data_IF_907738678430
#
_entry.id   IF_907738678430
#
_cell.length_a   1.000
_cell.length_b   1.000
_cell.length_c   1.000
_cell.angle_alpha   90.00
_cell.angle_beta   90.00
_cell.angle_gamma   90.00
#
_symmetry.space_group_name_H-M   'P 1'
#
loop_
_entity.id
_entity.type
_entity.pdbx_description
1 polymer ?
#
# COMPACT_ATOMS: atom_id res chain seq x y z
N UNK A 1 4.58 9.85 22.58
CA UNK A 1 4.62 9.17 21.24
C UNK A 1 5.63 10.25 20.89
N UNK A 2 6.72 11.21 20.64
CA UNK A 2 7.39 12.08 19.66
C UNK A 2 7.14 11.62 18.42
N UNK A 3 6.41 12.10 17.21
CA UNK A 3 6.62 12.00 15.63
C UNK A 3 8.15 12.47 15.76
N UNK A 4 8.88 11.81 15.37
CA UNK A 4 10.35 12.20 14.83
C UNK A 4 10.58 11.79 13.34
N UNK A 5 9.34 12.41 12.17
CA UNK A 5 9.11 12.31 11.20
C UNK A 5 9.91 12.95 10.05
N UNK A 6 10.60 13.15 9.77
CA UNK A 6 11.61 14.44 8.78
C UNK A 6 12.72 15.62 9.10
N UNK A 7 12.91 15.40 10.66
CA UNK A 7 14.44 16.44 10.90
C UNK A 7 15.34 15.26 10.86
N UNK A 8 16.15 14.68 9.84
CA UNK A 8 17.13 13.99 9.75
C UNK A 8 18.37 15.30 10.92
N UNK A 9 18.47 14.36 11.93
CA UNK A 9 19.51 14.64 12.92
C UNK A 9 20.44 15.42 12.08
N UNK A 10 20.85 14.89 10.76
CA UNK A 10 21.90 15.78 10.16
C UNK A 10 21.56 17.33 9.98
N UNK A 11 20.20 17.61 9.24
CA UNK A 11 20.01 18.68 9.09
C UNK A 11 19.77 19.47 10.60
N UNK A 12 19.26 18.96 11.29
CA UNK A 12 19.29 20.20 12.41
C UNK A 12 20.33 20.14 13.57
N UNK A 13 21.86 19.25 13.30
CA UNK A 13 22.81 19.35 13.98
C UNK A 13 23.84 20.19 12.84
N UNK A 14 23.38 20.24 11.60
CA UNK A 14 23.92 21.25 10.53
C UNK A 14 23.30 22.57 10.63
N UNK A 15 22.19 23.02 10.76
CA UNK A 15 21.72 24.16 11.18
C UNK A 15 22.32 24.69 12.49
N UNK A 16 22.13 24.26 13.45
CA UNK A 16 22.68 24.04 14.48
C UNK A 16 24.30 24.64 14.55
N UNK A 17 25.07 23.65 14.38
CA UNK A 17 26.15 24.63 13.67
C UNK A 17 26.82 25.33 13.04
N UNK A 18 25.89 25.54 12.24
CA UNK A 18 25.67 26.97 11.28
C UNK A 18 25.14 28.54 12.42
N UNK A 19 23.77 28.16 13.17
CA UNK A 19 23.44 28.83 14.22
C UNK A 19 24.91 29.24 15.22
N UNK A 20 25.60 28.69 15.39
CA UNK A 20 26.70 28.50 16.45
C UNK A 20 27.49 29.53 15.89
N UNK A 21 27.88 29.96 14.70
CA UNK A 21 28.77 30.83 14.31
C UNK A 21 30.21 29.84 13.98
N UNK A 22 29.83 28.17 13.04
CA UNK A 22 30.84 27.65 13.28
C UNK A 22 30.85 27.64 11.43
N UNK A 23 30.60 28.53 10.69
CA UNK A 23 30.83 28.76 9.61
C UNK A 23 30.05 30.52 8.68
N UNK A 24 31.01 30.78 7.96
CA UNK A 24 31.16 31.49 6.84
C UNK A 24 29.50 31.34 6.16
N UNK A 25 29.06 32.71 5.56
CA UNK A 25 28.04 32.47 5.29
C UNK A 25 27.93 31.91 3.77
N UNK A 26 28.88 32.11 2.53
CA UNK A 26 29.42 31.30 1.85
C UNK A 26 29.66 29.72 2.16
N UNK A 27 30.19 29.85 3.23
CA UNK A 27 30.43 27.81 3.61
C UNK A 27 28.85 27.38 3.86
N UNK A 28 27.93 28.11 4.90
CA UNK A 28 27.04 28.09 5.11
C UNK A 28 25.91 27.49 3.76
N UNK A 29 25.80 28.47 2.71
CA UNK A 29 25.26 27.92 1.43
C UNK A 29 25.55 27.00 0.64
N UNK A 30 26.66 26.66 0.48
CA UNK A 30 27.19 25.58 0.25
C UNK A 30 26.53 24.22 0.60
N UNK A 31 26.99 24.24 2.32
CA UNK A 31 26.92 23.21 3.11
C UNK A 31 24.89 22.74 3.08
N UNK A 32 24.38 23.99 3.47
CA UNK A 32 22.48 24.00 2.95
C UNK A 32 22.28 23.13 1.28
N UNK A 33 22.93 23.54 0.72
CA UNK A 33 22.83 23.57 -0.94
C UNK A 33 23.42 21.57 -0.68
N UNK A 34 24.35 21.11 0.04
CA UNK A 34 24.21 19.80 -0.18
C UNK A 34 23.61 18.87 0.60
N UNK A 35 22.84 19.51 1.43
CA UNK A 35 21.59 18.81 2.49
C UNK A 35 21.13 18.74 1.45
N UNK A 36 19.99 19.62 0.52
CA UNK A 36 18.99 19.64 0.17
C UNK A 36 19.60 18.93 -1.06
N UNK A 37 20.69 18.87 -1.79
CA UNK A 37 20.67 17.33 -2.84
C UNK A 37 20.39 16.29 -2.37
N UNK A 38 20.97 16.00 -1.07
CA UNK A 38 20.97 14.71 -0.03
C UNK A 38 19.81 14.23 0.12
N UNK A 39 18.75 15.32 0.82
CA UNK A 39 17.50 15.24 0.44
C UNK A 39 16.62 14.66 -0.29
N UNK A 40 17.11 15.16 -1.77
CA UNK A 40 16.28 15.83 -2.60
C UNK A 40 16.56 14.11 -3.21
N UNK A 41 17.41 13.36 -3.72
CA UNK A 41 18.07 12.03 -4.01
C UNK A 41 17.73 10.93 -2.88
N UNK A 42 17.32 10.83 -1.61
CA UNK A 42 16.88 10.44 -0.52
C UNK A 42 15.43 10.20 -1.22
N UNK A 43 14.71 11.20 -1.33
CA UNK A 43 12.76 11.27 -1.81
C UNK A 43 12.57 10.63 -2.87
N UNK A 44 14.29 10.99 -3.88
CA UNK A 44 13.81 10.44 -5.06
C UNK A 44 13.68 8.47 -5.12
N UNK A 45 14.77 8.16 -4.68
CA UNK A 45 14.47 6.75 -4.25
C UNK A 45 13.71 6.22 -3.56
N UNK A 46 12.85 6.97 -2.48
CA UNK A 46 11.84 6.38 -1.71
C UNK A 46 10.62 6.34 -2.70
N UNK A 47 10.18 8.02 -3.67
CA UNK A 47 9.11 7.70 -4.44
C UNK A 47 9.34 6.27 -5.69
N UNK A 48 10.32 5.82 -6.11
CA UNK A 48 10.41 4.82 -6.77
C UNK A 48 10.11 3.86 -6.10
N UNK A 49 10.40 3.64 -5.18
CA UNK A 49 9.93 2.32 -4.40
C UNK A 49 8.45 2.14 -3.94
N UNK A 50 7.85 3.26 -3.67
CA UNK A 50 6.30 3.31 -3.99
C UNK A 50 5.96 3.26 -5.50
N UNK A 51 6.31 3.77 -6.62
CA UNK A 51 5.99 3.31 -7.48
C UNK A 51 5.59 1.72 -7.91
N UNK A 52 7.27 1.23 -7.45
CA UNK A 52 7.34 -0.56 -7.86
C UNK A 52 6.08 -1.20 -6.58
N UNK A 53 5.84 -0.44 -5.29
CA UNK A 53 4.98 -1.44 -4.28
C UNK A 53 3.93 -1.45 -4.71
N UNK A 54 3.27 -0.07 -5.21
CA UNK A 54 1.88 0.65 -5.75
C UNK A 54 1.59 -0.54 -7.19
N UNK A 55 2.24 -0.90 -8.01
CA UNK A 55 2.18 -1.43 -8.94
C UNK A 55 1.65 -2.82 -8.63
N UNK A 56 3.11 -3.68 -7.83
CA UNK A 56 3.23 -4.64 -6.90
C UNK A 56 1.37 -4.85 -6.24
N UNK A 57 0.74 -4.13 -5.63
CA UNK A 57 -0.33 -3.76 -4.82
C UNK A 57 -1.87 -3.74 -5.78
N UNK A 58 -1.33 -3.43 -6.95
CA UNK A 58 -2.64 -3.01 -7.52
C UNK A 58 -2.88 -4.17 -8.66
N UNK A 59 -1.52 -5.00 -8.74
CA UNK A 59 -2.20 -6.27 -9.55
C UNK A 59 -2.23 -7.29 -8.99
N UNK A 60 -1.90 -7.44 -7.33
CA UNK A 60 -2.38 -8.08 -5.87
C UNK A 60 -3.86 -8.02 -5.81
N UNK A 61 -4.09 -6.77 -5.83
CA UNK A 61 -5.82 -6.50 -5.94
C UNK A 61 -6.63 -6.89 -7.03
N UNK A 62 -6.33 -6.53 -7.76
CA UNK A 62 -6.76 -6.79 -8.99
C UNK A 62 -6.77 -8.61 -9.49
N UNK A 63 -6.30 -9.56 -8.96
CA UNK A 63 -5.88 -11.09 -8.71
C UNK A 63 -6.61 -11.25 -7.57
N UNK A 64 -6.42 -10.48 -6.81
CA UNK A 64 -7.51 -11.04 -5.20
C UNK A 64 -9.46 -10.89 -5.73
N UNK A 65 -9.44 -9.59 -6.64
CA UNK A 65 -10.96 -9.87 -6.76
C UNK A 65 -11.39 -10.81 -8.16
N UNK A 66 -10.39 -11.49 -8.72
CA UNK A 66 -10.65 -12.48 -9.50
C UNK A 66 -11.03 -14.01 -8.97
N UNK A 67 -10.16 -14.11 -8.06
CA UNK A 67 -10.09 -15.05 -6.63
C UNK A 67 -11.48 -15.25 -6.11
N UNK A 68 -11.93 -14.06 -5.59
CA UNK A 68 -13.45 -14.02 -5.39
C UNK A 68 -14.18 -14.58 -6.04
N UNK A 69 -14.24 -14.07 -7.18
CA UNK A 69 -15.40 -13.79 -8.25
C UNK A 69 -15.40 -15.75 -8.68
N UNK A 70 -14.39 -16.90 -8.86
CA UNK A 70 -14.06 -17.91 -8.87
C UNK A 70 -14.68 -18.75 -7.52
N UNK A 71 -14.38 -17.51 -6.05
CA UNK A 71 -14.92 -18.54 -4.89
C UNK A 71 -16.69 -18.64 -4.98
N UNK A 72 -17.02 -17.45 -5.55
CA UNK A 72 -18.34 -16.93 -5.92
C UNK A 72 -18.76 -18.17 -7.18
N UNK A 73 -18.08 -18.41 -7.95
CA UNK A 73 -18.85 -19.47 -9.13
C UNK A 73 -18.99 -20.59 -8.32
N UNK A 74 -17.85 -21.65 -7.26
CA UNK A 74 -18.02 -22.44 -6.74
C UNK A 74 -19.38 -22.62 -5.39
N UNK A 75 -19.10 -21.52 -5.05
CA UNK A 75 -20.46 -21.01 -3.83
C UNK A 75 -21.72 -21.50 -4.63
N UNK A 76 -21.93 -20.45 -6.27
CA UNK A 76 -22.88 -21.31 -6.48
C UNK A 76 -23.53 -22.57 -7.08
N UNK A 77 -22.43 -23.03 -7.27
CA UNK A 77 -22.04 -24.79 -7.17
C UNK A 77 -22.81 -25.21 -6.68
N UNK A 78 -21.83 -25.21 -5.16
CA UNK A 78 -22.92 -25.73 -3.80
C UNK A 78 -24.06 -25.25 -3.79
N UNK A 79 -25.08 -24.18 -3.87
CA UNK A 79 -26.13 -23.81 -3.91
C UNK A 79 -27.01 -24.73 -5.10
N UNK A 80 -26.66 -25.24 -5.72
CA UNK A 80 -26.95 -25.63 -7.09
C UNK A 80 -27.28 -26.75 -6.99
N UNK A 81 -26.25 -27.69 -6.32
CA UNK A 81 -26.20 -29.59 -5.64
C UNK A 81 -26.99 -29.26 -4.48
N UNK A 82 -26.81 -28.71 -3.64
CA UNK A 82 -28.01 -28.56 -2.66
C UNK A 82 -29.17 -28.55 -2.83
N UNK A 83 -30.30 -27.73 -3.70
CA UNK A 83 -31.25 -27.44 -4.83
C UNK A 83 -31.52 -28.81 -5.03
N UNK A 84 -30.82 -29.50 -6.09
CA UNK A 84 -30.94 -30.68 -6.09
C UNK A 84 -31.66 -32.11 -5.16
N UNK A 85 -30.40 -31.81 -4.42
CA UNK A 85 -30.40 -32.85 -3.30
C UNK A 85 -31.26 -33.20 -1.89
N UNK A 86 -32.21 -31.14 -1.94
CA UNK A 86 -32.96 -30.90 -1.14
C UNK A 86 -34.49 -31.71 -1.50
N UNK A 87 -34.84 -32.15 -2.68
CA UNK A 87 -35.87 -32.82 -3.40
C UNK A 87 -36.13 -34.22 -2.78
N UNK A 88 -37.43 -34.70 -2.46
CA UNK A 88 -37.71 -35.77 -2.09
C UNK A 88 -37.00 -37.12 -2.58
N UNK A 89 -36.16 -37.70 -2.39
CA UNK A 89 -35.23 -38.34 -2.85
C UNK A 89 -34.19 -38.30 -3.98
N UNK A 90 -33.72 -36.72 -3.99
CA UNK A 90 -33.00 -36.23 -4.66
C UNK A 90 -31.67 -36.45 -5.37
N UNK A 91 -31.20 -37.01 -3.86
CA UNK A 91 -29.57 -36.91 -3.79
C UNK A 91 -29.59 -38.43 -5.04
N UNK A 92 -30.65 -39.40 -5.13
CA UNK A 92 -30.67 -40.49 -5.66
C UNK A 92 -31.16 -40.00 -7.07
N UNK A 93 -32.02 -39.32 -7.09
CA UNK A 93 -32.56 -38.83 -8.30
C UNK A 93 -31.78 -38.34 -9.38
N UNK A 94 -31.09 -36.94 -8.22
CA UNK A 94 -29.86 -36.11 -9.29
C UNK A 94 -28.71 -36.82 -9.36
N UNK A 95 -28.51 -37.40 -9.05
CA UNK A 95 -27.21 -38.00 -8.63
C UNK A 95 -26.13 -37.89 -9.72
N UNK A 96 -26.37 -38.27 -11.13
CA UNK A 96 -25.56 -37.61 -12.41
C UNK A 96 -25.41 -35.99 -12.10
N UNK A 97 -26.59 -35.43 -12.00
CA UNK A 97 -26.47 -33.77 -12.06
C UNK A 97 -25.55 -33.42 -10.99
N UNK A 98 -25.59 -33.68 -10.17
CA UNK A 98 -24.68 -33.44 -8.40
C UNK A 98 -23.79 -34.06 -8.85
N UNK A 99 -23.20 -34.81 -9.22
CA UNK A 99 -21.82 -35.40 -9.55
C UNK A 99 -21.53 -34.09 -11.00
N UNK A 100 -21.93 -33.98 -11.44
CA UNK A 100 -21.38 -32.92 -12.51
C UNK A 100 -21.29 -31.96 -12.07
N UNK A 101 -21.87 -31.07 -11.15
CA UNK A 101 -22.01 -30.19 -10.23
C UNK A 101 -20.52 -29.92 -9.48
N UNK A 102 -20.60 -31.31 -8.85
CA UNK A 102 -19.52 -31.57 -8.06
C UNK A 102 -17.97 -31.37 -8.99
N UNK A 103 -17.95 -31.86 -10.13
CA UNK A 103 -16.63 -32.05 -11.17
C UNK A 103 -16.53 -30.62 -11.54
N UNK A 104 -17.37 -29.48 -11.85
CA UNK A 104 -17.35 -28.40 -12.19
C UNK A 104 -17.12 -27.38 -10.78
N UNK A 105 -17.23 -27.90 -9.92
CA UNK A 105 -16.45 -27.57 -8.55
C UNK A 105 -15.51 -27.99 -8.70
N UNK A 106 -14.71 -28.89 -8.67
CA UNK A 106 -13.72 -29.34 -8.38
C UNK A 106 -12.56 -28.48 -9.90
N UNK A 107 -13.51 -28.24 -10.75
CA UNK A 107 -12.76 -27.37 -12.01
C UNK A 107 -12.33 -26.23 -11.56
N UNK A 108 -13.74 -25.31 -11.04
CA UNK A 108 -13.30 -24.27 -10.47
C UNK A 108 -11.91 -23.87 -9.47
N UNK A 109 -12.27 -24.66 -8.44
CA UNK A 109 -11.08 -24.35 -7.45
C UNK A 109 -9.63 -24.88 -8.61
N UNK A 110 -9.97 -25.74 -9.26
CA UNK A 110 -8.54 -25.60 -10.28
C UNK A 110 -7.74 -24.34 -10.53
N UNK A 111 -8.94 -23.90 -11.00
CA UNK A 111 -8.64 -22.62 -11.94
C UNK A 111 -8.39 -21.60 -10.90
N UNK A 112 -8.92 -21.59 -9.86
CA UNK A 112 -8.54 -20.48 -8.24
C UNK A 112 -7.35 -21.04 -8.32
N UNK A 113 -6.42 -22.16 -8.08
CA UNK A 113 -5.08 -22.46 -7.92
C UNK A 113 -4.51 -21.90 -8.73
N UNK A 114 -4.49 -21.95 -10.38
CA UNK A 114 -3.95 -21.81 -11.38
C UNK A 114 -3.60 -20.01 -11.63
N UNK A 115 -4.81 -19.37 -11.27
CA UNK A 115 -4.69 -17.98 -11.58
C UNK A 115 -3.47 -17.40 -10.28
N UNK A 116 -3.65 -18.10 -9.38
CA UNK A 116 -3.25 -17.57 -7.82
C UNK A 116 -1.53 -18.23 -7.76
N UNK A 117 -1.31 -19.09 -9.00
CA UNK A 117 -0.14 -19.45 -9.52
C UNK A 117 0.68 -18.56 -10.67
N UNK A 118 -0.32 -18.23 -11.20
CA UNK A 118 0.24 -17.25 -12.84
C UNK A 118 0.43 -15.72 -12.23
N UNK A 119 -0.32 -15.06 -11.07
CA UNK A 119 0.16 -14.05 -10.61
C UNK A 119 1.19 -13.82 -9.53
N UNK A 120 1.16 -15.19 -9.08
CA UNK A 120 2.59 -15.31 -8.07
C UNK A 120 3.98 -14.96 -8.87
N UNK A 121 4.00 -15.62 -10.06
CA UNK A 121 4.87 -15.43 -11.14
C UNK A 121 5.15 -14.14 -11.73
N UNK A 122 3.79 -13.56 -11.67
CA UNK A 122 4.04 -11.62 -12.49
C UNK A 122 4.15 -10.89 -11.02
N UNK A 123 4.80 -11.52 -10.27
CA UNK A 123 4.91 -10.20 -8.96
C UNK A 123 4.33 -10.06 -7.19
N UNK A 124 3.18 -11.18 -7.20
CA UNK A 124 2.25 -10.77 -6.40
C UNK A 124 2.40 -11.87 -5.18
N UNK A 125 3.19 -12.10 -4.64
CA UNK A 125 3.37 -13.08 -3.88
C UNK A 125 2.55 -13.34 -2.68
N UNK A 126 1.24 -11.97 -2.41
CA UNK A 126 1.07 -11.68 -1.46
C UNK A 126 -0.28 -13.08 -1.11
N UNK A 127 -1.17 -13.74 -2.83
CA UNK A 127 -2.08 -14.52 -2.87
C UNK A 127 -1.08 -15.80 -2.25
N UNK A 128 -0.17 -15.89 -2.21
CA UNK A 128 0.69 -17.10 -1.57
C UNK A 128 0.83 -17.21 0.07
N UNK A 129 0.60 -15.98 0.53
CA UNK A 129 1.07 -16.01 2.12
C UNK A 129 2.29 -15.35 2.28
N UNK A 130 3.11 -14.72 1.60
CA UNK A 130 3.85 -13.88 1.27
C UNK A 130 3.73 -12.33 2.25
N UNK A 131 4.46 -11.88 2.53
CA UNK A 131 4.74 -10.43 2.90
C UNK A 131 5.15 -9.06 2.02
N UNK A 132 4.88 -8.38 1.84
CA UNK A 132 5.22 -7.06 1.29
C UNK A 132 5.67 -6.05 1.82
N UNK A 133 6.95 -5.82 2.07
CA UNK A 133 7.46 -5.01 2.61
C UNK A 133 7.89 -3.30 1.69
N UNK A 134 7.75 -2.80 2.41
CA UNK A 134 7.71 -1.09 1.74
C UNK A 134 7.95 0.17 2.81
N UNK A 135 9.21 0.78 1.91
CA UNK A 135 10.19 1.63 2.65
C UNK A 135 9.43 2.94 2.68
N UNK A 136 9.44 3.63 3.86
CA UNK A 136 8.97 5.10 3.62
C UNK A 136 10.55 5.94 3.79
N UNK A 137 11.54 5.45 4.11
CA UNK A 137 12.88 5.93 3.74
C UNK A 137 13.92 5.13 3.49
N UNK A 138 15.12 6.32 2.97
CA UNK A 138 16.31 5.21 2.26
C UNK A 138 17.18 4.08 2.99
N UNK A 139 16.83 4.19 4.55
CA UNK A 139 17.66 3.59 5.81
C UNK A 139 16.87 2.38 6.04
N UNK A 140 15.27 2.60 5.54
CA UNK A 140 14.26 1.27 6.27
C UNK A 140 13.74 1.36 7.50
N UNK A 141 14.02 1.91 8.19
CA UNK A 141 13.50 2.37 9.96
C UNK A 141 11.96 2.65 9.81
N UNK A 142 11.70 3.26 8.79
CA UNK A 142 9.97 3.43 8.48
C UNK A 142 10.08 2.41 7.31
N UNK A 143 8.77 1.53 7.91
CA UNK A 143 8.14 0.85 6.96
C UNK A 143 6.82 0.75 7.24
N UNK A 144 5.98 0.18 6.26
CA UNK A 144 4.58 -0.51 6.00
C UNK A 144 4.72 -2.30 5.55
N UNK A 145 4.19 -3.20 6.29
CA UNK A 145 4.11 -4.41 5.55
C UNK A 145 2.85 -5.15 5.41
N UNK A 146 2.55 -5.40 4.20
CA UNK A 146 1.57 -5.77 3.50
C UNK A 146 1.55 -7.36 4.21
N UNK A 147 0.64 -7.96 4.72
CA UNK A 147 0.66 -9.38 5.13
C UNK A 147 -0.04 -10.04 3.83
N UNK A 148 0.79 -10.96 3.15
CA UNK A 148 -0.27 -11.70 2.38
C UNK A 148 -1.17 -12.74 3.32
N UNK A 149 -1.93 -13.20 2.57
CA UNK A 149 -2.81 -14.89 2.55
C UNK A 149 -2.88 -15.45 1.94
N UNK A 150 -2.55 -16.98 2.27
CA UNK A 150 -2.11 -17.82 1.13
C UNK A 150 -3.67 -18.22 0.85
N UNK A 151 -4.17 -17.83 -0.57
CA UNK A 151 -5.57 -18.58 -1.11
C UNK A 151 -6.16 -18.99 -2.03
N UNK A 152 -4.60 -20.39 -2.18
CA UNK A 152 -4.43 -21.26 -2.70
C UNK A 152 -5.21 -22.67 -1.84
N UNK A 153 -6.34 -23.34 -2.89
CA UNK A 153 -7.23 -24.24 -2.42
C UNK A 153 -6.58 -25.15 -0.85
N UNK A 154 -5.39 -25.52 -1.30
CA UNK A 154 -4.95 -26.47 -0.09
C UNK A 154 -4.87 -25.91 0.99
N UNK A 155 -4.33 -24.53 1.20
CA UNK A 155 -4.37 -23.63 2.55
C UNK A 155 -5.27 -23.41 2.68
N UNK A 156 -6.50 -23.04 2.29
CA UNK A 156 -7.55 -22.27 3.03
C UNK A 156 -8.38 -23.71 3.46
N UNK A 157 -7.75 -24.87 3.50
CA UNK A 157 -8.48 -25.86 4.48
C UNK A 157 -9.83 -26.32 3.68
N UNK A 158 -9.96 -26.61 2.49
CA UNK A 158 -11.05 -27.20 1.56
C UNK A 158 -10.90 -28.13 1.62
N UNK A 159 -11.91 -28.90 2.59
CA UNK A 159 -12.16 -30.42 2.41
C UNK A 159 -12.31 -31.08 0.94
N UNK A 160 -11.64 -32.39 1.00
CA UNK A 160 -11.78 -33.01 -0.41
C UNK A 160 -13.76 -32.58 -0.94
N UNK A 161 -13.89 -32.90 -1.87
CA UNK A 161 -14.93 -32.10 -2.56
C UNK A 161 -15.95 -33.29 -2.38
N UNK A 162 -16.84 -33.56 -1.67
CA UNK A 162 -17.72 -34.58 -2.00
C UNK A 162 -19.18 -34.66 -1.67
N UNK A 163 -19.97 -34.71 -3.49
CA UNK A 163 -21.91 -33.82 -3.22
C UNK A 163 -22.44 -35.16 -3.05
N UNK A 164 -22.31 -36.42 -2.81
CA UNK A 164 -22.63 -37.71 -2.17
C UNK A 164 -24.56 -37.14 -1.12
N UNK A 165 -24.54 -36.18 -0.27
CA UNK A 165 -25.12 -36.07 0.70
C UNK A 165 -25.41 -34.54 1.22
N UNK A 166 -26.70 -34.30 1.52
CA UNK A 166 -26.56 -32.76 1.71
C UNK A 166 -25.53 -31.78 2.86
N UNK A 167 -25.57 -33.00 3.68
CA UNK A 167 -24.71 -32.88 4.26
C UNK A 167 -22.99 -32.31 4.23
N UNK A 168 -22.58 -32.81 3.10
CA UNK A 168 -21.59 -33.20 2.85
C UNK A 168 -21.10 -31.79 1.89
N UNK A 169 -22.35 -31.55 0.94
CA UNK A 169 -22.32 -30.11 0.21
C UNK A 169 -22.38 -29.14 0.76
N UNK A 170 -23.21 -29.18 2.31
CA UNK A 170 -23.28 -28.33 2.79
C UNK A 170 -21.90 -27.59 3.57
N UNK A 171 -21.38 -28.40 4.11
CA UNK A 171 -19.92 -28.45 4.35
C UNK A 171 -18.97 -27.68 3.29
N UNK A 172 -18.57 -28.11 1.73
CA UNK A 172 -18.13 -27.24 1.05
C UNK A 172 -18.46 -25.82 0.66
N UNK A 173 -19.77 -25.88 1.14
CA UNK A 173 -20.07 -24.26 1.00
C UNK A 173 -19.98 -23.46 2.12
N UNK A 174 -19.53 -24.57 3.32
CA UNK A 174 -18.93 -23.41 4.69
C UNK A 174 -17.28 -23.29 4.09
N UNK A 175 -17.14 -24.07 3.45
CA UNK A 175 -15.54 -24.04 3.12
C UNK A 175 -14.68 -22.84 2.03
N UNK A 176 -16.06 -22.65 0.87
CA UNK A 176 -16.64 -21.83 0.61
C UNK A 176 -16.00 -19.91 0.66
N UNK A 177 -17.28 -20.33 1.81
CA UNK A 177 -17.90 -18.99 2.47
C UNK A 177 -16.85 -18.62 3.07
N UNK A 178 -15.89 -19.16 4.29
CA UNK A 178 -14.81 -18.75 4.92
C UNK A 178 -13.85 -18.37 4.00
N UNK A 179 -13.50 -19.10 3.30
CA UNK A 179 -12.49 -18.71 2.21
C UNK A 179 -12.35 -17.10 1.23
N UNK A 180 -13.97 -16.61 0.80
CA UNK A 180 -14.23 -15.90 0.50
C UNK A 180 -13.77 -14.88 1.72
N UNK A 181 -14.38 -14.92 2.68
CA UNK A 181 -14.07 -14.17 3.87
C UNK A 181 -12.65 -13.76 4.11
N UNK A 182 -11.63 -14.89 3.84
CA UNK A 182 -10.18 -14.82 4.02
C UNK A 182 -9.82 -13.73 2.45
N UNK A 183 -10.30 -13.91 1.73
CA UNK A 183 -10.31 -13.35 0.05
C UNK A 183 -10.62 -11.73 0.05
N UNK A 184 -11.78 -11.52 0.71
CA UNK A 184 -12.00 -9.86 1.28
C UNK A 184 -11.26 -9.61 2.26
N UNK A 185 -10.91 -10.17 3.05
CA UNK A 185 -10.21 -9.89 3.99
C UNK A 185 -8.81 -9.09 3.50
N UNK A 186 -7.71 -9.77 2.87
CA UNK A 186 -7.18 -9.42 1.77
C UNK A 186 -6.71 -8.43 0.76
N UNK A 187 -8.16 -8.39 0.12
CA UNK A 187 -8.71 -7.14 -0.88
C UNK A 187 -8.80 -5.90 0.11
N UNK A 188 -9.48 -5.92 1.42
CA UNK A 188 -9.13 -4.64 2.08
C UNK A 188 -7.69 -4.56 2.59
N UNK A 189 -7.15 -5.40 3.26
CA UNK A 189 -5.86 -4.27 3.67
C UNK A 189 -5.20 -4.30 2.04
N UNK A 190 -4.80 -5.14 1.08
CA UNK A 190 -4.67 -4.11 0.13
C UNK A 190 -4.85 -2.98 0.20
N UNK A 191 -5.95 -2.61 -0.27
CA UNK A 191 -6.79 -1.07 -0.45
C UNK A 191 -6.25 -0.48 0.31
N UNK A 192 -6.24 -0.70 1.53
CA UNK A 192 -5.71 0.20 3.11
C UNK A 192 -4.27 0.65 2.56
N UNK A 193 -3.88 -0.30 2.26
CA UNK A 193 -1.63 -0.48 2.30
C UNK A 193 -1.95 0.72 0.59
N UNK A 194 -2.46 0.95 -0.28
CA UNK A 194 -2.49 1.84 -1.54
C UNK A 194 -3.07 3.02 -1.75
N UNK A 195 -4.04 2.84 -0.06
CA UNK A 195 -4.07 4.68 -0.32
C UNK A 195 -3.24 4.76 0.93
N UNK A 196 -2.60 4.23 1.78
CA UNK A 196 -1.71 4.80 2.90
C UNK A 196 -0.36 5.22 1.89
N UNK A 197 0.09 4.48 0.73
CA UNK A 197 1.21 4.68 0.06
C UNK A 197 0.93 5.98 -0.93
N UNK A 198 -0.28 6.15 -1.46
CA UNK A 198 -0.51 6.93 -2.35
C UNK A 198 -0.55 8.37 -1.84
N UNK A 199 -0.85 8.61 -0.49
CA UNK A 199 -1.05 9.46 0.39
C UNK A 199 0.79 10.17 0.58
N UNK A 200 1.62 8.76 0.87
CA UNK A 200 2.72 9.16 1.42
C UNK A 200 3.61 9.13 0.10
N UNK A 201 3.18 9.16 -1.17
CA UNK A 201 3.55 9.13 -2.50
C UNK A 201 3.38 10.42 -2.65
N UNK A 202 2.65 11.32 -2.62
CA UNK A 202 1.64 12.84 -2.75
C UNK A 202 2.83 13.63 -1.69
N UNK A 203 3.12 13.46 -0.68
CA UNK A 203 3.56 13.91 0.13
C UNK A 203 4.80 14.10 -0.19
N UNK A 204 5.42 13.47 -0.65
CA UNK A 204 7.12 13.09 -0.82
C UNK A 204 7.35 14.04 -2.53
N UNK A 205 5.98 13.83 -3.50
CA UNK A 205 6.30 14.98 -4.15
C UNK A 205 6.73 16.62 -4.17
N UNK A 206 5.25 16.58 -2.89
CA UNK A 206 5.61 17.87 -2.13
C UNK A 206 6.33 18.44 -1.91
N UNK A 207 7.25 17.38 -0.84
CA UNK A 207 8.69 17.83 -0.54
C UNK A 207 9.60 18.18 -1.05
N UNK A 208 9.57 17.60 -2.95
CA UNK A 208 10.83 17.44 -3.86
C UNK A 208 10.22 18.74 -4.51
N UNK A 209 9.07 19.21 -4.69
CA UNK A 209 8.71 20.50 -5.16
C UNK A 209 9.52 21.72 -4.26
N UNK A 210 8.93 21.39 -2.54
CA UNK A 210 9.96 22.60 -1.94
C UNK A 210 11.48 22.63 -1.88
N UNK A 211 11.89 21.27 -1.72
CA UNK A 211 13.32 20.92 -2.12
C UNK A 211 14.07 21.65 -3.56
N UNK A 212 12.92 21.71 -4.88
CA UNK A 212 13.70 21.82 -6.24
C UNK A 212 13.21 23.89 -5.62
N UNK A 213 12.43 24.49 -4.97
CA UNK A 213 12.22 25.75 -4.89
C UNK A 213 13.80 26.42 -4.03
N UNK A 214 13.88 25.60 -2.83
CA UNK A 214 14.86 26.29 -2.33
C UNK A 214 16.36 26.14 -2.54
N UNK A 215 16.85 25.09 -3.97
CA UNK A 215 17.84 24.95 -4.39
C UNK A 215 17.64 26.01 -5.32
N UNK A 216 16.80 26.27 -6.13
CA UNK A 216 16.26 27.42 -7.13
C UNK A 216 16.75 28.84 -7.18
N UNK A 217 16.39 29.24 -5.54
CA UNK A 217 16.40 30.07 -4.49
C UNK A 217 17.99 30.33 -4.34
N UNK A 218 18.44 29.34 -3.76
CA UNK A 218 19.85 29.18 -3.46
C UNK A 218 20.89 29.73 -4.47
N UNK A 219 20.54 28.96 -6.02
CA UNK A 219 21.47 28.87 -6.92
C UNK A 219 21.11 30.65 -7.85
N UNK A 220 19.94 31.36 -7.43
CA UNK A 220 19.72 32.53 -7.77
C UNK A 220 20.62 33.88 -7.79
N UNK A 221 21.17 34.81 -8.40
CA UNK A 221 21.92 35.86 -8.19
C UNK A 221 21.64 36.63 -6.88
N UNK A 222 20.17 36.57 -6.06
CA UNK A 222 20.60 36.90 -5.11
C UNK A 222 21.38 36.84 -4.07
N UNK A 223 21.96 35.36 -4.11
CA UNK A 223 23.02 35.54 -3.16
C UNK A 223 24.17 35.77 -3.57
N UNK A 224 24.30 36.87 -4.76
CA UNK A 224 25.39 38.21 -4.52
C UNK A 224 25.22 38.99 -4.39
N UNK A 225 23.94 39.47 -3.39
CA UNK A 225 23.51 40.55 -3.47
C UNK A 225 23.50 40.99 -2.02
N UNK A 226 23.44 39.28 -1.06
CA UNK A 226 23.31 39.31 0.76
C UNK A 226 24.56 39.86 1.16
N UNK A 227 24.50 41.52 1.49
CA UNK A 227 25.52 41.83 2.52
C UNK A 227 25.63 41.02 3.39
N UNK A 228 26.92 41.70 4.18
CA UNK A 228 27.73 40.28 5.13
C UNK A 228 27.06 41.13 6.78
N UNK A 229 25.55 41.37 6.45
CA UNK A 229 25.41 42.11 7.77
C UNK A 229 23.72 40.94 8.15
N UNK A 230 23.29 40.51 6.79
CA UNK A 230 22.03 39.84 7.62
C UNK A 230 23.30 38.49 8.38
N UNK A 231 22.28 39.03 9.63
CA UNK A 231 22.46 37.31 10.36
C UNK A 231 21.67 36.01 9.79
N UNK A 232 22.82 34.92 10.07
CA UNK A 232 21.47 33.52 9.59
C UNK A 232 20.23 33.03 9.98
N UNK A 233 19.93 34.51 11.02
CA UNK A 233 18.77 34.40 11.95
C UNK A 233 18.11 35.15 11.39
N UNK A 234 18.22 36.02 10.41
CA UNK A 234 17.37 36.64 10.15
C UNK A 234 17.22 35.63 8.44
N UNK A 235 18.53 35.15 8.45
CA UNK A 235 17.63 34.57 6.88
C UNK A 235 17.13 33.09 7.45
N UNK A 236 17.09 33.20 8.40
CA UNK A 236 16.61 31.57 8.55
C UNK A 236 14.37 32.28 9.33
N UNK A 237 14.57 33.65 9.82
CA UNK A 237 13.21 33.98 9.81
C UNK A 237 12.72 34.66 9.16
N UNK A 238 13.58 35.42 8.10
CA UNK A 238 12.72 35.45 6.64
C UNK A 238 12.17 35.02 5.44
N UNK A 239 11.07 34.74 6.27
CA UNK A 239 9.76 33.86 5.08
C UNK A 239 10.01 32.54 4.21
N UNK A 240 11.19 31.92 5.26
CA UNK A 240 11.28 30.33 4.41
C UNK A 240 10.43 29.33 5.28
N UNK A 241 10.02 30.09 6.16
CA UNK A 241 10.11 28.97 7.81
C UNK A 241 8.48 29.86 8.40
N UNK A 242 7.85 31.14 7.92
CA UNK A 242 6.45 31.53 8.77
C UNK A 242 5.44 30.90 7.53
N UNK A 243 5.77 30.69 6.64
CA UNK A 243 4.53 30.12 5.83
C UNK A 243 4.28 28.95 6.49
N UNK A 244 4.84 28.06 7.16
CA UNK A 244 4.57 26.65 8.07
C UNK A 244 2.73 26.43 8.84
N UNK A 245 2.89 27.83 9.70
CA UNK A 245 1.96 28.02 10.29
C UNK A 245 0.13 27.51 9.61
N UNK A 246 -0.04 28.63 8.55
CA UNK A 246 -1.13 28.66 7.96
C UNK A 246 -1.44 27.60 6.53
N UNK A 247 -0.47 27.30 5.89
CA UNK A 247 -0.66 25.80 4.83
C UNK A 247 -0.97 24.51 5.53
N UNK A 248 0.10 24.18 6.46
CA UNK A 248 -0.44 23.11 7.57
C UNK A 248 -2.15 22.66 7.66
N UNK A 249 -2.60 23.98 8.21
CA UNK A 249 -3.78 24.13 8.62
C UNK A 249 -4.86 24.20 7.21
N UNK A 250 -4.42 24.36 6.50
CA UNK A 250 -5.38 24.35 5.11
C UNK A 250 -5.36 23.22 4.63
N UNK A 251 -4.37 22.80 4.67
CA UNK A 251 -4.30 20.84 4.30
C UNK A 251 -5.01 19.98 5.14
N UNK A 252 -5.05 20.42 6.34
CA UNK A 252 -5.88 19.58 7.60
C UNK A 252 -7.49 20.53 7.03
N UNK A 253 -7.68 21.66 7.26
CA UNK A 253 -9.57 21.91 6.70
C UNK A 253 -9.55 21.34 6.07
N UNK A 254 -8.78 21.33 4.40
CA UNK A 254 -8.92 20.47 3.25
C UNK A 254 -9.70 19.08 3.81
N UNK A 255 -8.88 18.49 4.33
CA UNK A 255 -8.79 17.36 4.50
C UNK A 255 -10.24 16.77 5.72
N UNK A 256 -10.76 17.74 6.53
CA UNK A 256 -11.45 17.46 7.53
C UNK A 256 -12.88 18.02 6.45
N UNK A 257 -12.72 18.96 5.96
CA UNK A 257 -14.04 19.20 4.74
C UNK A 257 -14.29 18.14 4.26
N UNK A 258 -13.09 17.22 3.34
CA UNK A 258 -13.74 15.56 2.40
C UNK A 258 -14.36 15.13 3.12
N UNK A 259 -13.99 15.37 4.40
CA UNK A 259 -15.03 14.21 5.55
C UNK A 259 -16.23 14.60 6.08
N UNK A 260 -16.66 15.92 5.98
CA UNK A 260 -17.70 16.21 6.22
C UNK A 260 -19.26 16.69 4.97
N UNK A 261 -18.36 16.11 3.81
CA UNK A 261 -19.13 16.22 2.33
C UNK A 261 -19.86 14.39 2.38
N UNK A 262 -20.39 13.83 3.44
CA UNK A 262 -21.61 12.42 3.39
C UNK A 262 -22.31 12.90 4.22
#
# INVERSE_FOLDING_TARGET
MESSIFTSSSLNRTLSKIAQGGYSPSQAGVVILSLIKDSRRDFLQVLQGFEESLETLEVAFSATQTVIEYLEEAGGLTVRARNLAQEENGVERYSDKIKETEDFFLKTLIKLDTRIKETSEDCAHLLTGASLVIKFDHLGHSTLTTQGINLQSEHLNFRKPDFSSLHTIQNSRIDVANAIDLAVTLRNMISSDIITIKTRREFCEIALSFLSQAQDFLNSDALESFDEKISIKELLEQSLFLDDEPLAGDGQSALLNSFKIQ
#
